data_IF_941804636692
#
_entry.id   IF_941804636692
#
_cell.length_a   1.000
_cell.length_b   1.000
_cell.length_c   1.000
_cell.angle_alpha   90.00
_cell.angle_beta   90.00
_cell.angle_gamma   90.00
#
_symmetry.space_group_name_H-M   'P 1'
#
loop_
_entity.id
_entity.type
_entity.pdbx_description
1 polymer ?
#
# COMPACT_ATOMS: atom_id res chain seq x y z
N UNK A 1 -8.08 6.33 19.29
CA UNK A 1 -6.24 6.21 18.74
C UNK A 1 -6.47 5.82 17.62
N UNK A 2 -6.48 6.90 16.81
CA UNK A 2 -6.21 6.69 15.06
C UNK A 2 -5.00 6.02 14.39
N UNK A 3 -5.63 5.48 13.38
CA UNK A 3 -4.78 4.82 12.45
C UNK A 3 -3.54 5.62 11.64
N UNK A 4 -4.08 7.21 11.88
CA UNK A 4 -2.89 8.27 11.37
C UNK A 4 -1.54 8.40 11.96
N UNK A 5 -1.49 8.52 13.52
CA UNK A 5 -0.60 8.55 14.21
C UNK A 5 0.87 8.10 14.01
N UNK A 6 0.31 6.07 13.77
CA UNK A 6 1.58 5.48 13.60
C UNK A 6 1.43 5.02 12.18
N UNK A 7 1.26 5.68 11.42
CA UNK A 7 1.55 5.40 9.83
C UNK A 7 2.68 6.61 9.09
N UNK A 8 2.05 8.22 9.93
CA UNK A 8 3.74 9.33 10.21
C UNK A 8 4.93 9.09 10.84
N UNK A 9 4.53 8.02 12.11
CA UNK A 9 5.61 7.71 12.95
C UNK A 9 6.73 6.47 11.75
N UNK A 10 5.95 6.12 11.26
CA UNK A 10 6.83 4.98 10.01
C UNK A 10 7.13 6.34 8.80
N UNK A 11 6.71 6.94 8.42
CA UNK A 11 7.63 7.45 7.38
C UNK A 11 8.77 7.97 8.00
N UNK A 12 8.68 8.76 9.32
CA UNK A 12 9.76 9.44 10.10
C UNK A 12 10.82 8.68 9.77
N UNK A 13 10.78 7.19 10.51
CA UNK A 13 11.74 6.46 10.48
C UNK A 13 12.14 6.08 9.15
N UNK A 14 11.30 5.72 8.20
CA UNK A 14 11.63 5.60 6.43
C UNK A 14 12.57 7.05 6.17
N UNK A 15 12.22 8.03 6.75
CA UNK A 15 12.80 9.40 5.74
C UNK A 15 14.56 9.50 6.79
N UNK A 16 14.58 9.00 8.14
CA UNK A 16 15.64 9.40 8.74
C UNK A 16 16.92 7.95 8.46
N UNK A 17 16.11 6.68 7.88
CA UNK A 17 17.17 5.64 7.26
C UNK A 17 17.51 6.23 5.34
N UNK A 18 16.73 7.03 4.98
CA UNK A 18 16.91 7.43 3.65
C UNK A 18 18.09 8.48 3.62
N UNK A 19 17.75 9.53 4.72
CA UNK A 19 18.93 10.29 5.30
C UNK A 19 20.50 9.86 5.39
N UNK A 20 20.31 8.98 5.85
CA UNK A 20 21.77 8.06 6.63
C UNK A 20 22.42 7.25 5.37
N UNK A 21 21.41 6.78 4.60
CA UNK A 21 21.74 6.09 3.11
C UNK A 21 22.40 6.34 1.73
N UNK A 22 21.85 7.74 2.22
CA UNK A 22 21.95 8.83 0.38
C UNK A 22 20.80 8.54 0.24
N UNK A 23 19.93 7.48 -0.20
CA UNK A 23 18.51 7.48 -0.71
C UNK A 23 17.59 8.50 -0.54
N UNK A 24 16.19 8.77 -1.70
CA UNK A 24 15.84 9.73 -1.65
C UNK A 24 14.63 9.35 -1.25
N UNK A 25 13.51 9.68 -0.41
CA UNK A 25 11.97 8.85 -0.24
C UNK A 25 11.03 9.96 -1.41
N UNK A 26 10.84 8.97 -2.29
CA UNK A 26 9.45 10.06 -3.50
C UNK A 26 8.31 9.58 -2.78
N UNK A 27 7.83 11.11 -2.14
CA UNK A 27 6.39 10.73 -1.42
C UNK A 27 5.25 10.67 -2.68
N UNK A 28 5.60 11.38 -3.89
CA UNK A 28 4.11 11.31 -4.87
C UNK A 28 4.46 9.76 -5.44
N UNK A 29 5.04 9.15 -5.39
CA UNK A 29 5.25 7.79 -5.69
C UNK A 29 4.76 6.64 -4.68
N UNK A 30 5.02 7.21 -3.43
CA UNK A 30 4.35 6.32 -2.28
C UNK A 30 3.08 6.27 -2.17
N UNK A 31 2.34 5.32 -2.00
CA UNK A 31 0.74 5.02 -1.63
C UNK A 31 0.73 4.06 -0.29
N UNK A 32 -0.51 4.28 0.37
CA UNK A 32 -1.14 3.48 0.90
C UNK A 32 -2.49 2.54 0.67
N UNK A 33 -1.68 1.28 1.08
CA UNK A 33 -2.81 0.08 0.22
C UNK A 33 -4.00 -0.44 2.10
N UNK A 34 -4.67 0.80 2.07
CA UNK A 34 -5.61 -0.21 3.67
C UNK A 34 -6.03 -1.51 2.84
N UNK A 35 -5.84 -2.43 4.15
CA UNK A 35 -5.89 -3.64 3.83
C UNK A 35 -7.56 -4.49 4.42
N UNK A 36 -8.16 -3.42 5.18
CA UNK A 36 -9.08 -3.77 5.89
C UNK A 36 -10.15 -2.69 5.36
N UNK A 37 -11.01 -3.71 4.64
CA UNK A 37 -12.14 -2.97 3.61
C UNK A 37 -13.00 -2.13 4.11
N UNK A 38 -13.40 -2.09 5.86
CA UNK A 38 -14.14 -1.29 6.10
C UNK A 38 -13.67 -0.34 7.03
N UNK A 39 -12.48 -0.25 7.31
CA UNK A 39 -11.98 1.07 8.02
C UNK A 39 -11.32 1.95 6.59
N UNK A 40 -11.79 3.23 6.95
CA UNK A 40 -11.56 4.41 6.40
C UNK A 40 -10.26 4.68 7.13
N UNK A 41 -9.09 4.81 6.11
CA UNK A 41 -7.43 5.50 6.49
C UNK A 41 -7.34 6.51 6.04
N UNK A 42 -7.42 8.00 6.96
CA UNK A 42 -7.23 9.38 7.06
C UNK A 42 -6.01 9.31 5.68
N UNK A 43 -6.21 10.24 4.94
CA UNK A 43 -4.69 10.77 4.09
C UNK A 43 -3.78 11.49 5.09
N UNK A 44 -2.82 11.01 4.66
CA UNK A 44 -1.55 10.63 5.35
C UNK A 44 -0.53 11.63 4.55
N UNK A 45 -0.49 13.17 4.83
CA UNK A 45 0.24 14.16 4.02
C UNK A 45 0.31 14.52 2.95
N UNK A 46 1.17 13.91 2.21
CA UNK A 46 1.02 13.51 0.95
C UNK A 46 1.23 12.35 0.29
N UNK A 47 1.18 11.39 0.87
CA UNK A 47 0.94 9.98 0.74
C UNK A 47 -0.45 9.80 0.35
N UNK A 48 -0.76 9.01 -1.19
CA UNK A 48 -1.77 9.00 -1.70
C UNK A 48 -2.49 7.36 -0.92
N UNK A 49 -3.67 7.59 -0.46
CA UNK A 49 -4.43 6.41 0.38
C UNK A 49 -5.10 5.77 -1.29
N UNK A 50 -4.94 4.62 -1.10
CA UNK A 50 -5.73 3.60 -2.21
C UNK A 50 -7.11 3.43 -2.15
N UNK A 51 -8.17 3.80 -2.94
CA UNK A 51 -9.37 3.61 -2.59
C UNK A 51 -9.74 2.20 -3.09
N UNK A 52 -10.90 2.42 -2.73
CA UNK A 52 -11.42 0.37 -2.92
C UNK A 52 -12.21 0.46 -4.77
N UNK A 53 -10.93 -0.70 -4.97
CA UNK A 53 -11.16 -1.09 -6.54
C UNK A 53 -9.48 -0.66 -7.40
N UNK A 54 -8.76 0.41 -6.09
CA UNK A 54 -7.52 0.61 -6.96
C UNK A 54 -6.51 -0.85 -6.54
N UNK A 55 -5.59 -0.98 -6.76
CA UNK A 55 -4.93 -1.79 -7.36
C UNK A 55 -3.13 -1.30 -7.30
N UNK A 56 -2.26 -1.67 -6.11
CA UNK A 56 -1.08 -1.45 -6.17
C UNK A 56 0.18 -2.77 -7.02
N UNK A 57 1.00 -2.65 -7.56
CA UNK A 57 1.97 -3.70 -7.79
C UNK A 57 2.83 -3.87 -7.32
N UNK A 58 3.64 -4.69 -6.17
CA UNK A 58 4.75 -5.30 -5.68
C UNK A 58 5.30 -6.57 -6.15
N UNK A 59 6.55 -6.18 -6.28
CA UNK A 59 7.32 -7.58 -7.70
C UNK A 59 6.11 -8.26 -8.47
N UNK A 60 5.30 -7.19 -9.55
CA UNK A 60 4.57 -7.78 -10.13
C UNK A 60 3.45 -8.30 -9.91
N UNK A 61 3.57 -8.44 -8.60
CA UNK A 61 2.21 -9.23 -7.85
C UNK A 61 1.22 -8.09 -7.67
N UNK A 62 -0.29 -7.68 -7.90
CA UNK A 62 -0.58 -6.79 -7.36
C UNK A 62 -2.31 -7.16 -6.12
N UNK A 63 -1.94 -5.96 -5.19
CA UNK A 63 -2.44 -6.08 -4.31
C UNK A 63 -4.07 -4.73 -4.26
N UNK A 64 -4.86 -4.94 -3.86
CA UNK A 64 -5.89 -4.23 -3.77
C UNK A 64 -7.12 -4.90 -2.77
N UNK A 65 -8.23 -3.87 -2.45
CA UNK A 65 -9.19 -4.68 -1.76
C UNK A 65 -10.08 -5.11 -2.49
N UNK A 66 -9.98 -5.34 -3.86
CA UNK A 66 -11.48 -5.98 -4.58
C UNK A 66 -11.38 -7.58 -4.18
N UNK A 67 -12.47 -8.14 -4.04
CA UNK A 67 -13.13 -8.93 -3.85
C UNK A 67 -12.58 -10.43 -4.61
N UNK A 68 -11.45 -11.23 -4.34
CA UNK A 68 -10.96 -11.81 -5.71
C UNK A 68 -11.87 -12.91 -5.81
N UNK A 69 -12.06 -12.79 -7.44
CA UNK A 69 -12.98 -13.38 -8.17
C UNK A 69 -12.71 -14.90 -8.50
N UNK A 70 -13.88 -15.61 -9.04
CA UNK A 70 -13.44 -17.12 -8.64
C UNK A 70 -12.46 -17.34 -9.93
N UNK A 71 -12.64 -16.58 -11.05
CA UNK A 71 -11.74 -16.47 -12.19
C UNK A 71 -10.37 -16.22 -11.95
N UNK A 72 -10.25 -15.15 -11.07
CA UNK A 72 -8.65 -15.07 -10.31
C UNK A 72 -8.12 -16.02 -9.87
N UNK A 73 -8.50 -16.82 -9.12
CA UNK A 73 -8.47 -18.29 -8.36
C UNK A 73 -8.06 -19.43 -8.98
N UNK A 74 -9.09 -19.07 -10.57
CA UNK A 74 -8.34 -20.09 -11.68
C UNK A 74 -7.53 -19.53 -12.37
N UNK A 75 -7.21 -18.59 -12.87
CA UNK A 75 -5.71 -18.07 -13.47
C UNK A 75 -4.36 -18.11 -13.06
N UNK A 76 -4.55 -18.23 -11.80
CA UNK A 76 -3.74 -18.35 -10.68
C UNK A 76 -2.85 -19.63 -10.49
N UNK A 77 -4.19 -20.71 -10.18
CA UNK A 77 -3.94 -22.56 -10.18
C UNK A 77 -3.26 -22.76 -11.46
N UNK A 78 -3.90 -22.48 -12.46
CA UNK A 78 -3.37 -22.39 -14.15
C UNK A 78 -1.83 -21.82 -14.02
N UNK A 79 -1.30 -21.32 -13.75
CA UNK A 79 -0.04 -20.65 -13.65
C UNK A 79 1.11 -20.78 -12.48
N UNK A 80 0.67 -21.79 -12.27
CA UNK A 80 1.81 -21.83 -10.81
C UNK A 80 1.42 -23.84 -10.00
N UNK A 81 0.63 -23.95 -10.50
CA UNK A 81 0.18 -25.48 -10.79
C UNK A 81 -0.38 -26.67 -12.13
#
# INVERSE_FOLDING_TARGET
MGCGAGMEAQLELVQLYCDGSGAKLNLSKCVVLPLHRRRLVPQLGSVRVLERGQTVKYLGIPFGQASVTQALLEDLDRKFY
#
